data_IF_836581509413
#
_entry.id   IF_836581509413
#
_cell.length_a   1.000
_cell.length_b   1.000
_cell.length_c   1.000
_cell.angle_alpha   90.00
_cell.angle_beta   90.00
_cell.angle_gamma   90.00
#
_symmetry.space_group_name_H-M   'P 1'
#
loop_
_entity.id
_entity.type
_entity.pdbx_description
1 polymer ?
#
# COMPACT_ATOMS: atom_id res chain seq x y z
N UNK A 1 6.92 2.69 14.42
CA UNK A 1 7.39 1.56 13.24
C UNK A 1 6.44 0.06 13.48
N UNK A 2 7.32 -0.74 14.39
CA UNK A 2 6.63 -2.29 14.71
C UNK A 2 5.04 -2.04 14.55
N UNK A 3 4.58 -1.31 15.28
CA UNK A 3 2.38 -0.86 15.00
C UNK A 3 2.02 -0.95 13.58
N UNK A 4 3.05 0.07 12.83
CA UNK A 4 2.62 0.05 11.36
C UNK A 4 2.36 -1.36 11.03
N UNK A 5 3.22 -1.96 10.80
CA UNK A 5 3.66 -3.38 10.32
C UNK A 5 2.81 -4.20 10.78
N UNK A 6 2.25 -4.54 12.02
CA UNK A 6 1.50 -5.40 12.66
C UNK A 6 -0.16 -4.84 12.50
N UNK A 7 -0.26 -3.75 12.40
CA UNK A 7 -1.94 -2.93 11.77
C UNK A 7 -1.56 -3.34 10.30
N UNK A 8 -0.60 -3.02 9.33
CA UNK A 8 -0.45 -3.81 7.80
C UNK A 8 -0.74 -5.16 8.13
N UNK A 9 -0.49 -6.41 8.63
CA UNK A 9 -0.55 -7.70 8.67
C UNK A 9 -2.13 -7.70 8.93
N UNK A 10 -2.61 -6.89 10.15
CA UNK A 10 -3.91 -7.45 10.32
C UNK A 10 -4.99 -6.52 9.13
N UNK A 11 -4.73 -5.69 8.37
CA UNK A 11 -5.20 -5.33 7.29
C UNK A 11 -5.61 -6.08 6.19
N UNK A 12 -4.34 -7.13 6.20
CA UNK A 12 -4.48 -8.94 4.81
C UNK A 12 -5.04 -9.90 5.55
N UNK A 13 -5.79 -9.51 7.11
CA UNK A 13 -6.61 -10.49 7.54
C UNK A 13 -8.04 -9.81 7.45
N UNK A 14 -8.80 -10.31 6.53
CA UNK A 14 -10.34 -9.00 5.98
C UNK A 14 -11.03 -9.85 7.16
N UNK A 15 -12.38 -9.21 7.25
CA UNK A 15 -13.20 -8.79 8.56
C UNK A 15 -14.35 -10.14 8.39
N UNK A 16 -14.31 -10.93 7.28
CA UNK A 16 -15.45 -12.05 6.67
C UNK A 16 -14.52 -12.54 7.51
N UNK A 17 -13.49 -13.70 7.84
CA UNK A 17 -12.82 -14.31 8.69
C UNK A 17 -12.25 -15.42 7.57
N UNK A 18 -12.39 -14.96 6.28
CA UNK A 18 -11.71 -15.81 5.17
C UNK A 18 -9.93 -14.83 5.15
N UNK A 19 -9.02 -15.02 5.48
CA UNK A 19 -7.40 -14.84 5.50
C UNK A 19 -6.87 -15.12 4.06
N UNK A 20 -7.27 -13.67 3.14
CA UNK A 20 -6.47 -14.19 1.90
C UNK A 20 -5.00 -14.58 2.08
N UNK A 21 -4.83 -15.66 2.06
CA UNK A 21 -3.67 -16.37 2.52
C UNK A 21 -2.84 -16.25 1.25
N UNK A 22 -3.47 -15.98 0.03
CA UNK A 22 -3.38 -15.61 -1.28
C UNK A 22 -2.38 -14.43 -1.39
N UNK A 23 -3.14 -13.41 -1.20
CA UNK A 23 -2.86 -12.00 -0.87
C UNK A 23 -0.96 -11.91 -0.12
N UNK A 24 -1.05 -12.66 1.37
CA UNK A 24 0.30 -12.57 1.84
C UNK A 24 1.43 -13.38 0.92
N UNK A 25 0.86 -14.81 0.24
CA UNK A 25 1.52 -15.23 -0.29
C UNK A 25 2.27 -14.94 -1.79
N UNK A 26 1.34 -13.93 -2.46
CA UNK A 26 1.67 -12.89 -3.51
C UNK A 26 2.92 -11.76 -2.62
N UNK A 27 2.38 -11.52 -1.76
CA UNK A 27 3.47 -9.93 -1.49
C UNK A 27 4.81 -10.78 -0.72
N UNK A 28 4.73 -11.96 -0.19
CA UNK A 28 6.57 -12.24 0.05
C UNK A 28 6.98 -13.18 -0.29
N UNK A 29 5.73 -14.56 -1.03
CA UNK A 29 6.72 -15.45 -1.62
C UNK A 29 6.90 -15.11 -2.90
N UNK A 30 5.97 -14.33 -3.55
CA UNK A 30 6.61 -13.49 -5.19
C UNK A 30 8.06 -13.19 -5.01
N UNK A 31 7.99 -12.37 -4.23
CA UNK A 31 9.42 -11.60 -4.20
C UNK A 31 10.11 -12.01 -4.10
N UNK A 32 10.17 -12.88 -3.10
CA UNK A 32 11.01 -14.07 -3.04
C UNK A 32 12.03 -14.94 -4.16
N UNK A 33 10.48 -15.56 -4.95
CA UNK A 33 10.42 -16.11 -5.82
C UNK A 33 11.18 -15.71 -7.15
N UNK A 34 10.68 -13.64 -7.21
CA UNK A 34 11.37 -13.64 -8.40
C UNK A 34 12.49 -13.35 -8.35
N UNK A 35 12.84 -12.63 -7.00
CA UNK A 35 14.48 -12.44 -6.99
C UNK A 35 15.18 -13.79 -6.97
N UNK A 36 14.94 -14.75 -6.04
CA UNK A 36 15.57 -16.20 -6.44
C UNK A 36 15.92 -16.37 -8.27
N UNK A 37 14.85 -16.40 -9.18
CA UNK A 37 14.74 -16.26 -10.44
C UNK A 37 16.18 -15.57 -10.89
N UNK A 38 16.01 -14.32 -10.55
CA UNK A 38 16.63 -13.68 -10.69
C UNK A 38 18.04 -13.55 -10.91
N UNK A 39 18.34 -14.69 -10.06
CA UNK A 39 19.81 -14.99 -9.66
C UNK A 39 20.44 -15.71 -10.78
N UNK A 40 19.53 -16.41 -11.84
CA UNK A 40 20.34 -17.23 -12.77
C UNK A 40 20.64 -16.07 -14.27
N UNK A 41 20.36 -15.29 -14.10
CA UNK A 41 20.81 -14.36 -15.21
C UNK A 41 21.61 -12.65 -14.67
N UNK A 42 22.54 -12.87 -15.80
CA UNK A 42 24.18 -12.34 -16.02
C UNK A 42 23.54 -10.88 -15.89
N UNK A 43 23.59 -10.21 -14.47
CA UNK A 43 22.92 -9.08 -14.24
C UNK A 43 24.36 -8.04 -14.49
N UNK A 44 24.03 -6.98 -15.19
CA UNK A 44 25.28 -5.78 -15.76
C UNK A 44 25.38 -5.63 -13.97
N UNK A 45 26.87 -5.02 -13.76
CA UNK A 45 27.56 -5.03 -12.75
C UNK A 45 27.52 -2.73 -12.91
N UNK A 46 26.52 -2.22 -13.04
CA UNK A 46 26.20 -0.89 -13.54
C UNK A 46 25.26 -0.38 -12.22
N UNK A 47 26.21 0.43 -11.13
CA UNK A 47 26.08 0.90 -10.18
C UNK A 47 24.91 2.02 -10.26
N UNK A 48 24.58 2.38 -11.45
CA UNK A 48 23.62 3.30 -11.78
C UNK A 48 22.53 3.00 -11.46
N UNK A 49 22.11 1.93 -11.55
CA UNK A 49 20.85 1.44 -11.12
C UNK A 49 20.43 1.82 -9.65
N UNK A 50 21.21 2.10 -8.55
CA UNK A 50 21.21 2.07 -7.12
C UNK A 50 20.81 3.64 -7.26
N UNK A 51 21.62 4.03 -7.86
CA UNK A 51 21.62 6.19 -8.18
C UNK A 51 19.79 6.41 -8.80
N UNK A 52 19.72 5.80 -9.69
CA UNK A 52 18.17 6.04 -10.11
C UNK A 52 17.19 5.22 -9.24
N UNK A 53 17.42 3.88 -8.43
CA UNK A 53 16.50 3.57 -7.51
C UNK A 53 16.32 4.06 -6.25
N UNK A 54 17.22 4.90 -6.16
CA UNK A 54 17.39 6.06 -4.50
C UNK A 54 16.24 7.13 -4.99
N UNK A 55 16.63 7.75 -6.18
CA UNK A 55 15.41 8.66 -6.83
C UNK A 55 14.26 8.35 -6.77
N UNK A 56 13.65 7.29 -7.10
CA UNK A 56 12.11 6.27 -7.53
C UNK A 56 11.59 6.62 -6.21
N UNK A 57 12.44 6.04 -4.90
CA UNK A 57 11.95 5.73 -3.78
C UNK A 57 11.73 6.80 -3.20
N UNK A 58 13.00 7.64 -3.68
CA UNK A 58 12.77 9.04 -2.55
C UNK A 58 11.33 9.88 -3.09
N UNK A 59 10.91 10.01 -4.81
CA UNK A 59 10.14 10.35 -5.19
C UNK A 59 8.91 10.06 -4.43
N UNK A 60 8.39 8.42 -4.55
CA UNK A 60 7.66 7.93 -4.39
C UNK A 60 7.18 7.95 -2.76
N UNK A 61 8.32 8.16 -2.30
CA UNK A 61 8.19 8.42 -0.44
C UNK A 61 7.08 9.62 -0.10
N UNK A 62 7.84 11.06 -1.13
CA UNK A 62 7.11 11.95 -1.36
C UNK A 62 5.93 12.30 -1.70
N UNK A 63 5.47 11.61 -2.60
CA UNK A 63 4.21 11.44 -3.23
C UNK A 63 3.27 10.43 -1.89
N UNK A 64 3.69 9.64 -1.69
CA UNK A 64 2.83 8.63 -0.98
C UNK A 64 2.42 9.37 0.48
N UNK A 65 3.29 10.67 0.70
CA UNK A 65 3.36 11.67 2.18
C UNK A 65 1.76 12.26 1.72
N UNK A 66 2.09 12.53 0.71
CA UNK A 66 0.96 13.67 0.33
C UNK A 66 -0.27 13.03 -0.16
N UNK A 67 -0.31 11.95 -0.39
CA UNK A 67 -1.67 11.54 -0.54
C UNK A 67 -2.39 10.39 0.83
N UNK A 68 -1.26 10.27 1.70
CA UNK A 68 -1.43 10.38 3.63
C UNK A 68 -1.93 11.10 4.03
N UNK A 69 -1.95 12.74 4.15
CA UNK A 69 -2.21 13.62 4.59
C UNK A 69 -3.67 14.32 4.00
N UNK A 70 -4.25 13.99 2.42
CA UNK A 70 -5.12 14.08 1.97
C UNK A 70 -6.17 12.79 2.45
N UNK A 71 -5.52 11.90 2.68
CA UNK A 71 -6.84 10.73 3.02
C UNK A 71 -6.99 11.16 4.44
N UNK A 72 -6.17 11.44 5.43
CA UNK A 72 -6.50 12.26 6.70
C UNK A 72 -7.52 13.10 6.85
N UNK A 73 -6.78 13.91 5.89
CA UNK A 73 -8.37 14.91 6.01
C UNK A 73 -9.63 14.43 5.47
N UNK A 74 -9.81 13.32 4.86
CA UNK A 74 -10.38 12.79 4.25
C UNK A 74 -11.70 12.31 5.69
N UNK A 75 -10.98 11.64 6.13
CA UNK A 75 -11.18 10.75 7.63
C UNK A 75 -11.58 11.91 8.66
N UNK A 76 -11.32 13.01 8.94
CA UNK A 76 -11.29 14.16 9.47
C UNK A 76 -13.10 14.17 9.29
N UNK A 77 -13.67 14.15 8.28
CA UNK A 77 -14.75 14.55 7.96
C UNK A 77 -16.05 14.23 8.93
N UNK A 78 -16.57 14.65 9.64
CA UNK A 78 -17.56 14.23 11.15
C UNK A 78 -19.35 13.52 9.71
N UNK A 79 -19.37 12.88 10.54
CA UNK A 79 -20.75 12.21 10.31
C UNK A 79 -22.25 13.33 10.26
N UNK A 80 -22.94 13.82 9.63
CA UNK A 80 -23.90 14.44 10.00
C UNK A 80 -25.33 14.12 10.23
N UNK A 81 -25.86 13.87 11.49
CA UNK A 81 -27.44 13.12 11.30
C UNK A 81 -28.37 13.81 10.71
N UNK A 82 -29.11 13.44 9.38
CA UNK A 82 -30.52 14.00 8.66
C UNK A 82 -31.92 13.88 9.91
N UNK A 83 -32.21 13.29 11.33
CA UNK A 83 -32.90 13.55 12.19
C UNK A 83 -33.98 12.25 11.36
N UNK A 84 -33.95 11.56 10.51
CA UNK A 84 -34.82 10.54 10.25
C UNK A 84 -34.31 8.65 10.29
N UNK A 85 -34.56 8.56 11.62
CA UNK A 85 -33.89 7.22 11.77
C UNK A 85 -34.07 5.49 11.01
N UNK A 86 -34.89 5.67 10.02
CA UNK A 86 -34.65 4.63 8.79
C UNK A 86 -33.40 4.81 7.92
N UNK A 87 -33.32 6.21 7.34
CA UNK A 87 -32.26 6.65 6.27
C UNK A 87 -31.20 6.82 7.63
N UNK A 88 -30.47 7.04 8.60
CA UNK A 88 -29.89 6.61 9.50
C UNK A 88 -29.23 5.72 9.68
N UNK A 89 -29.84 4.95 10.09
CA UNK A 89 -29.05 3.36 10.42
C UNK A 89 -28.27 2.83 8.81
N UNK A 90 -29.21 3.27 7.42
CA UNK A 90 -28.42 2.82 5.95
C UNK A 90 -26.86 3.52 6.21
N UNK A 91 -27.22 4.89 6.31
CA UNK A 91 -25.94 5.72 5.85
C UNK A 91 -25.20 5.65 7.30
N UNK A 92 -25.49 5.17 8.67
CA UNK A 92 -24.56 5.27 9.36
C UNK A 92 -23.73 3.35 9.11
N UNK A 93 -24.24 2.57 8.75
CA UNK A 93 -24.03 1.26 7.94
C UNK A 93 -22.84 1.38 6.94
N UNK A 94 -22.92 2.47 5.97
CA UNK A 94 -21.72 2.78 5.26
C UNK A 94 -21.14 4.01 5.43
N UNK A 95 -20.98 4.75 5.97
CA UNK A 95 -20.25 5.27 6.88
C UNK A 95 -19.18 4.78 7.45
N UNK A 96 -19.60 3.56 8.49
CA UNK A 96 -19.09 2.53 9.07
C UNK A 96 -17.76 2.05 7.81
N UNK A 97 -19.14 1.28 7.16
CA UNK A 97 -17.87 0.41 6.05
C UNK A 97 -16.59 1.49 5.38
N UNK A 98 -16.79 2.85 4.69
CA UNK A 98 -16.08 3.57 4.58
C UNK A 98 -14.97 4.14 5.13
N UNK A 99 -15.31 3.86 6.65
CA UNK A 99 -14.13 4.18 7.69
C UNK A 99 -13.11 3.24 7.75
N UNK A 100 -13.34 2.30 7.62
CA UNK A 100 -13.15 0.88 7.57
C UNK A 100 -12.01 0.47 6.77
N UNK A 101 -12.59 0.92 5.30
CA UNK A 101 -11.70 1.08 4.02
C UNK A 101 -10.67 1.98 4.14
N UNK A 102 -10.86 3.13 4.70
CA UNK A 102 -10.21 4.51 4.47
C UNK A 102 -8.63 4.19 5.52
N UNK A 103 -9.14 3.46 6.94
CA UNK A 103 -8.36 3.12 8.10
C UNK A 103 -7.23 2.07 7.35
N UNK A 104 -7.67 1.33 6.54
CA UNK A 104 -7.01 0.06 5.89
C UNK A 104 -6.20 0.98 5.13
N UNK A 105 -6.72 1.17 4.16
CA UNK A 105 -5.74 2.25 3.07
C UNK A 105 -4.79 3.31 3.95
N UNK A 106 -5.43 3.62 4.83
CA UNK A 106 -4.27 4.79 5.65
C UNK A 106 -3.08 3.73 6.33
N UNK A 107 -3.58 2.59 6.74
CA UNK A 107 -1.93 1.43 7.53
C UNK A 107 -1.16 1.24 5.87
N UNK A 108 -2.20 1.02 5.16
CA UNK A 108 -1.05 0.37 4.34
C UNK A 108 -0.19 1.67 3.47
N UNK A 109 -1.14 2.69 3.21
CA UNK A 109 0.10 3.71 2.64
C UNK A 109 1.44 4.06 3.64
N UNK A 110 0.85 4.09 4.86
CA UNK A 110 1.83 4.03 5.58
C UNK A 110 2.96 2.85 6.09
N UNK A 111 2.43 1.97 5.74
CA UNK A 111 3.52 0.79 5.50
C UNK A 111 4.40 1.21 4.17
N UNK A 112 3.40 1.43 3.10
CA UNK A 112 4.53 1.59 1.97
C UNK A 112 5.53 2.84 1.89
N UNK A 113 5.19 3.91 3.18
CA UNK A 113 6.34 5.08 3.55
C UNK A 113 7.43 4.18 3.93
N UNK A 114 7.09 3.66 4.70
CA UNK A 114 7.89 2.95 5.81
C UNK A 114 9.43 2.37 4.42
N UNK A 115 8.44 1.32 3.35
CA UNK A 115 9.27 0.58 3.08
C UNK A 115 10.24 1.60 1.85
N UNK A 116 9.40 2.41 1.41
CA UNK A 116 10.64 3.76 0.79
C UNK A 116 11.17 4.39 1.28
N UNK A 117 11.20 4.64 2.38
CA UNK A 117 12.58 5.04 3.02
C UNK A 117 13.41 4.53 3.64
N UNK A 118 12.85 3.16 4.11
CA UNK A 118 13.90 2.34 4.42
C UNK A 118 14.73 2.03 2.92
N UNK A 119 13.99 1.70 1.65
CA UNK A 119 14.39 1.64 0.36
C UNK A 119 15.53 2.33 0.36
N UNK A 120 15.45 3.29 0.25
CA UNK A 120 16.19 4.53 0.04
C UNK A 120 17.76 4.60 0.96
N UNK A 121 17.58 4.15 2.31
CA UNK A 121 18.38 4.02 3.11
C UNK A 121 19.19 2.59 2.76
N UNK A 122 18.97 1.61 2.24
CA UNK A 122 19.45 0.36 1.72
C UNK A 122 20.10 0.70 0.17
N UNK A 123 19.30 1.35 -0.33
CA UNK A 123 20.16 1.27 -1.93
C UNK A 123 21.08 2.20 -1.61
N UNK A 124 21.15 3.95 -1.05
CA UNK A 124 22.32 4.87 -0.45
C UNK A 124 23.44 3.84 -0.04
N UNK A 125 23.48 3.26 0.73
CA UNK A 125 24.51 1.95 1.60
C UNK A 125 25.13 1.12 0.65
N UNK A 126 24.24 0.69 -0.54
CA UNK A 126 24.84 -0.13 -1.74
C UNK A 126 25.61 0.71 -2.59
N UNK A 127 24.93 1.91 -2.86
CA UNK A 127 25.47 3.21 -3.61
C UNK A 127 26.77 3.47 -3.15
N UNK A 128 27.29 3.88 -1.64
CA UNK A 128 27.92 4.52 -1.17
C UNK A 128 29.27 3.17 -1.07
N UNK A 129 28.89 2.15 -0.38
CA UNK A 129 29.42 0.52 0.02
C UNK A 129 28.95 -0.08 -1.02
N UNK A 130 29.76 -0.05 -2.32
CA UNK A 130 29.30 -1.41 -3.55
C UNK A 130 30.13 -2.91 -2.67
N UNK A 131 29.45 -2.99 -2.20
CA UNK A 131 29.28 -4.55 -1.52
C UNK A 131 29.04 -5.61 -3.04
N UNK A 132 29.93 -5.63 -3.58
CA UNK A 132 30.05 -6.42 -4.94
C UNK A 132 29.42 -8.20 -4.84
N UNK A 133 28.23 -8.42 -4.42
CA UNK A 133 27.69 -9.42 -3.23
C UNK A 133 26.81 -9.60 -3.62
N UNK A 134 26.40 -11.40 -3.88
CA UNK A 134 24.96 -11.98 -4.50
C UNK A 134 24.13 -10.82 -3.89
N UNK A 135 24.31 -10.89 -2.32
CA UNK A 135 22.99 -10.69 -1.12
C UNK A 135 22.64 -8.80 -1.98
N UNK A 136 23.47 -8.01 -2.48
CA UNK A 136 22.79 -6.84 -2.86
C UNK A 136 21.89 -6.81 -4.07
N UNK A 137 21.94 -7.80 -5.29
CA UNK A 137 21.19 -7.48 -5.63
C UNK A 137 19.73 -8.69 -5.80
N UNK A 138 20.23 -9.57 -4.61
CA UNK A 138 18.92 -9.91 -4.39
C UNK A 138 17.86 -9.21 -3.55
N UNK A 139 18.38 -8.55 -3.02
CA UNK A 139 17.89 -7.63 -1.74
C UNK A 139 17.04 -7.02 -2.48
N UNK A 140 17.90 -5.89 -3.06
CA UNK A 140 17.36 -5.19 -4.02
C UNK A 140 15.77 -5.50 -5.48
N UNK A 141 16.37 -6.88 -5.95
CA UNK A 141 15.23 -7.03 -6.77
C UNK A 141 13.78 -7.26 -5.51
N UNK A 142 14.15 -7.90 -4.85
CA UNK A 142 13.05 -8.45 -3.68
C UNK A 142 12.37 -6.72 -2.94
N UNK A 143 13.09 -5.91 -2.78
CA UNK A 143 12.66 -4.38 -2.53
C UNK A 143 11.66 -4.30 -3.77
N UNK A 144 12.27 -4.07 -4.89
CA UNK A 144 11.41 -3.15 -5.77
C UNK A 144 9.93 -4.58 -6.00
N UNK A 145 10.37 -5.19 -6.00
CA UNK A 145 9.22 -6.26 -6.74
C UNK A 145 8.25 -6.00 -5.19
N UNK A 146 8.67 -6.28 -4.07
CA UNK A 146 7.76 -6.28 -2.79
C UNK A 146 7.22 -4.62 -2.81
N UNK A 147 7.62 -3.64 -2.88
CA UNK A 147 7.63 -2.73 -3.20
C UNK A 147 6.25 -2.42 -4.69
N UNK A 148 6.59 -2.40 -5.40
CA UNK A 148 5.54 -2.43 -6.72
C UNK A 148 4.21 -3.49 -6.29
N UNK A 149 4.01 -4.81 -5.49
CA UNK A 149 3.06 -5.46 -5.15
C UNK A 149 2.35 -4.97 -4.10
N UNK A 150 2.91 -3.96 -3.17
CA UNK A 150 2.43 -3.28 -1.87
C UNK A 150 1.56 -2.03 -2.62
N UNK A 151 1.80 -1.55 -3.75
CA UNK A 151 1.51 -0.41 -4.45
C UNK A 151 0.43 -0.89 -5.52
N UNK A 152 0.39 -1.98 -5.79
CA UNK A 152 -0.96 -2.43 -6.40
C UNK A 152 -2.38 -2.67 -5.45
N UNK A 153 -1.33 -3.42 -4.16
CA UNK A 153 -2.90 -3.59 -3.20
C UNK A 153 -3.33 -2.02 -2.41
N UNK A 154 -2.47 -1.55 -2.55
CA UNK A 154 -2.62 0.54 -2.00
C UNK A 154 -4.10 0.55 -3.50
N UNK A 155 -3.38 0.56 -4.80
CA UNK A 155 -4.15 0.96 -6.11
C UNK A 155 -5.76 -0.08 -5.77
N UNK A 156 -5.80 -1.35 -5.83
CA UNK A 156 -6.85 -1.98 -5.03
C UNK A 156 -7.78 -1.72 -4.38
N UNK A 157 -7.51 -1.23 -3.08
CA UNK A 157 -8.08 -0.72 -1.87
C UNK A 157 -8.74 0.63 -2.71
N UNK A 158 -8.01 1.76 -2.73
CA UNK A 158 -8.37 3.25 -3.55
C UNK A 158 -9.71 2.62 -4.42
N UNK A 159 -9.97 1.98 -5.50
CA UNK A 159 -10.46 1.41 -6.34
C UNK A 159 -11.66 1.14 -5.76
N UNK A 160 -11.99 0.22 -5.19
CA UNK A 160 -12.88 -0.78 -4.08
C UNK A 160 -13.66 0.63 -3.44
N UNK A 161 -13.06 1.62 -2.73
CA UNK A 161 -13.13 2.55 -1.61
C UNK A 161 -13.93 3.81 -2.95
N UNK A 162 -13.76 4.10 -4.03
CA UNK A 162 -14.17 4.70 -5.17
C UNK A 162 -15.41 4.12 -6.05
N UNK A 163 -15.34 2.72 -5.78
CA UNK A 163 -16.10 1.78 -6.79
C UNK A 163 -17.78 2.54 -5.79
N UNK A 164 -17.25 2.33 -3.95
CA UNK A 164 -17.99 2.32 -3.19
C UNK A 164 -18.97 3.87 -3.04
N UNK A 165 -18.47 4.60 -3.91
CA UNK A 165 -18.74 6.41 -4.10
C UNK A 165 -19.81 6.59 -4.97
N UNK A 166 -19.15 5.84 -6.03
CA UNK A 166 -19.84 6.19 -7.66
C UNK A 166 -21.32 5.60 -7.49
N UNK A 167 -21.33 3.99 -6.56
CA UNK A 167 -22.71 3.48 -6.59
C UNK A 167 -23.81 4.01 -5.62
N UNK A 168 -22.99 5.09 -4.88
CA UNK A 168 -23.82 5.73 -3.99
C UNK A 168 -24.19 6.55 -4.66
N UNK A 169 -24.14 7.68 -5.75
CA UNK A 169 -24.82 8.63 -6.62
C UNK A 169 -26.00 8.05 -7.37
N UNK A 170 -25.95 7.07 -8.45
CA UNK A 170 -26.85 6.48 -8.90
C UNK A 170 -28.14 5.98 -7.99
N UNK A 171 -27.96 5.37 -6.78
CA UNK A 171 -28.93 5.24 -6.57
C UNK A 171 -29.77 6.57 -5.42
N UNK A 172 -29.53 7.44 -5.64
CA UNK A 172 -30.05 9.10 -5.28
C UNK A 172 -30.94 10.02 -6.41
N UNK A 173 -30.47 9.24 -7.84
CA UNK A 173 -31.25 9.39 -9.01
C UNK A 173 -32.54 8.85 -9.23
N UNK A 174 -32.09 7.29 -9.06
CA UNK A 174 -33.63 6.51 -9.32
C UNK A 174 -35.15 6.78 -8.48
N UNK A 175 -34.86 7.49 -7.47
CA UNK A 175 -35.95 7.44 -6.45
C UNK A 175 -36.78 8.87 -6.75
N UNK A 176 -36.96 9.52 -7.56
CA UNK A 176 -36.91 10.88 -7.83
C UNK A 176 -38.62 10.27 -8.98
#
# INVERSE_FOLDING_TARGET
>A
MFHIVGDHWATLKNVDGEASYIDFAILYVLPAVIASVAFLDVWPKDNSIYGVSISVFAIFSALLLNVQIAIFGIFQRKWRSTGDKVKDEKAKRKYISRKILLSQLNTNISYLIIISCLSVTVFLVFYVYPINSFSERYISVYVYVHFLLTLMMVIKRTHVLFQNEYSVDEGMLGSS
#
